data_IF_007766116951
#
_entry.id   IF_007766116951
#
_cell.length_a   1.000
_cell.length_b   1.000
_cell.length_c   1.000
_cell.angle_alpha   90.00
_cell.angle_beta   90.00
_cell.angle_gamma   90.00
#
_symmetry.space_group_name_H-M   'P 1'
#
loop_
_entity.id
_entity.type
_entity.pdbx_description
1 polymer ?
#
# COMPACT_ATOMS: atom_id res chain seq x y z
N UNK A 1 -8.03 13.07 -8.06
CA UNK A 1 -7.49 12.57 -9.24
C UNK A 1 -7.65 11.82 -9.99
N UNK A 2 -7.98 12.60 -11.24
CA UNK A 2 -8.43 11.34 -12.59
C UNK A 2 -6.99 10.97 -12.99
N UNK A 3 -6.63 9.28 -12.51
CA UNK A 3 -5.56 9.03 -13.67
C UNK A 3 -5.70 8.36 -15.06
N UNK A 4 -4.82 7.98 -15.68
CA UNK A 4 -4.62 7.51 -17.08
C UNK A 4 -5.36 6.53 -17.14
N UNK A 5 -6.65 6.31 -17.84
CA UNK A 5 -7.52 5.37 -18.70
C UNK A 5 -7.07 3.68 -18.12
N UNK A 6 -5.85 3.30 -18.58
CA UNK A 6 -5.55 1.99 -19.25
C UNK A 6 -4.86 1.77 -17.86
N UNK A 7 -4.27 2.48 -16.99
CA UNK A 7 -3.84 2.47 -15.67
C UNK A 7 -5.12 2.00 -14.63
N UNK A 8 -5.77 2.42 -15.00
CA UNK A 8 -7.50 1.98 -13.76
C UNK A 8 -7.75 0.65 -14.65
N UNK A 9 -8.22 0.53 -15.43
CA UNK A 9 -8.72 -0.98 -16.39
C UNK A 9 -7.42 -2.09 -15.79
N UNK A 10 -6.40 -1.77 -15.56
CA UNK A 10 -5.33 -2.53 -14.70
C UNK A 10 -5.79 -3.08 -13.66
N UNK A 11 -6.03 -2.56 -12.76
CA UNK A 11 -6.06 -2.65 -11.05
C UNK A 11 -7.20 -3.47 -10.70
N UNK A 12 -8.46 -3.84 -11.31
CA UNK A 12 -9.13 -4.85 -11.38
C UNK A 12 -10.36 -3.62 -10.25
N UNK A 13 -11.69 -3.94 -9.99
CA UNK A 13 -12.82 -3.77 -9.30
C UNK A 13 -13.03 -4.30 -8.04
N UNK A 14 -12.45 -5.46 -7.89
CA UNK A 14 -12.90 -6.08 -6.30
C UNK A 14 -11.71 -5.89 -5.03
N UNK A 15 -12.35 -5.02 -4.10
CA UNK A 15 -12.11 -4.71 -2.97
C UNK A 15 -11.03 -5.92 -2.42
N UNK A 16 -10.05 -5.65 -1.49
CA UNK A 16 -9.51 -6.83 -0.81
C UNK A 16 -8.70 -6.46 -0.01
N UNK A 17 -8.37 -6.59 1.68
CA UNK A 17 -7.92 -6.62 2.32
C UNK A 17 -5.87 -6.60 1.67
N UNK A 18 -5.13 -5.70 2.27
CA UNK A 18 -4.07 -5.49 1.81
C UNK A 18 -3.09 -6.77 2.03
N UNK A 19 -2.95 -7.54 3.36
CA UNK A 19 -2.15 -8.70 3.37
C UNK A 19 -2.99 -9.83 3.41
N UNK A 20 -3.76 -9.99 2.09
CA UNK A 20 -4.28 -10.83 1.80
C UNK A 20 -3.91 -11.02 -0.17
N UNK A 21 -3.81 -9.63 -0.54
CA UNK A 21 -3.44 -9.41 -1.99
C UNK A 21 -2.31 -9.27 -2.23
N UNK A 22 -1.60 -9.05 -1.29
CA UNK A 22 0.33 -8.88 -1.47
C UNK A 22 0.77 -8.89 -0.21
N UNK A 23 1.67 -9.98 -0.10
CA UNK A 23 2.69 -10.07 0.90
C UNK A 23 3.03 -9.26 1.81
N UNK A 24 2.69 -9.35 2.78
CA UNK A 24 3.33 -8.10 3.64
C UNK A 24 4.21 -8.54 5.10
N UNK A 25 5.35 -8.79 5.72
CA UNK A 25 6.11 -8.90 6.39
C UNK A 25 5.79 -7.86 7.63
N UNK A 26 4.81 -7.93 9.02
CA UNK A 26 4.97 -7.25 10.23
C UNK A 26 5.97 -7.45 10.90
N UNK A 27 6.50 -6.32 11.57
CA UNK A 27 7.36 -5.72 11.93
C UNK A 27 6.78 -4.88 13.89
N UNK A 28 6.95 -6.25 14.45
CA UNK A 28 6.69 -5.61 15.75
C UNK A 28 7.49 -4.90 16.77
N UNK A 29 7.94 -3.93 17.19
CA UNK A 29 8.51 -3.22 18.24
C UNK A 29 7.99 -3.06 19.59
N UNK A 30 8.82 -2.89 20.23
CA UNK A 30 8.12 -2.47 21.70
C UNK A 30 7.20 -0.90 21.83
N UNK A 31 7.19 -0.29 20.80
CA UNK A 31 6.80 1.05 20.27
C UNK A 31 5.83 1.60 18.85
N UNK A 32 6.05 0.49 18.20
CA UNK A 32 5.80 0.62 16.64
C UNK A 32 5.32 -0.63 16.10
N UNK A 33 4.74 -1.03 15.04
CA UNK A 33 4.74 -1.42 14.51
C UNK A 33 4.52 -0.88 12.61
N UNK A 34 5.50 -1.67 12.03
CA UNK A 34 6.11 -1.92 10.57
C UNK A 34 5.50 -2.99 9.59
N UNK A 35 5.19 -2.38 8.71
CA UNK A 35 3.78 -3.11 7.33
C UNK A 35 5.05 -3.40 5.95
N UNK A 36 5.99 -3.77 6.11
CA UNK A 36 6.68 -3.56 4.50
C UNK A 36 5.64 -4.73 3.69
N UNK A 37 5.39 -3.74 2.42
CA UNK A 37 4.84 -4.65 1.49
C UNK A 37 5.17 -5.02 -0.01
N UNK A 38 5.37 -5.99 -0.05
CA UNK A 38 5.83 -6.68 -1.69
C UNK A 38 5.08 -6.43 -2.25
N UNK A 39 4.73 -5.09 -2.96
CA UNK A 39 4.27 -5.28 -4.53
C UNK A 39 4.30 -6.41 -5.85
N UNK A 40 5.77 -6.82 -6.05
CA UNK A 40 6.08 -7.53 -6.35
C UNK A 40 5.57 -9.19 -6.15
N UNK A 41 5.15 -9.47 -5.01
CA UNK A 41 4.47 -11.23 -4.77
C UNK A 41 3.18 -10.93 -5.37
N UNK A 42 2.91 -9.80 -5.83
CA UNK A 42 1.40 -10.13 -6.52
C UNK A 42 1.36 -9.63 -8.34
N UNK A 43 0.87 -10.43 -8.89
CA UNK A 43 0.78 -10.56 -10.73
C UNK A 43 0.20 -9.41 -10.57
N UNK A 44 -1.15 -8.91 -10.41
CA UNK A 44 -1.74 -7.96 -10.53
C UNK A 44 -1.19 -6.12 -10.10
N UNK A 45 -0.20 -6.39 -9.00
CA UNK A 45 0.09 -5.68 -8.92
C UNK A 45 1.73 -5.00 -9.40
N UNK A 46 2.19 -6.02 -9.31
CA UNK A 46 3.44 -6.09 -10.84
C UNK A 46 3.23 -5.34 -11.76
N UNK A 47 2.11 -5.96 -12.48
CA UNK A 47 1.49 -5.61 -13.87
C UNK A 47 1.49 -3.89 -13.82
N UNK A 48 0.34 -3.57 -12.60
CA UNK A 48 0.48 -1.84 -12.50
C UNK A 48 1.84 -1.61 -12.47
N UNK A 49 2.44 -2.27 -11.79
CA UNK A 49 3.91 -1.36 -11.70
C UNK A 49 4.43 -0.96 -12.66
N UNK A 50 4.64 -2.14 -13.02
CA UNK A 50 5.14 -1.96 -14.93
C UNK A 50 4.69 -1.03 -15.65
N UNK A 51 3.35 -1.04 -15.96
CA UNK A 51 2.79 0.81 -16.34
C UNK A 51 3.80 2.15 -16.10
N UNK A 52 3.42 1.94 -14.76
CA UNK A 52 3.86 3.46 -14.22
C UNK A 52 5.25 3.71 -13.66
N UNK A 53 6.09 2.34 -13.30
CA UNK A 53 7.31 2.90 -12.93
C UNK A 53 7.91 4.36 -13.81
N UNK A 54 8.06 4.01 -15.25
CA UNK A 54 9.05 4.13 -16.16
C UNK A 54 8.63 6.10 -16.36
N UNK A 55 7.19 6.16 -15.91
CA UNK A 55 6.52 7.66 -15.92
C UNK A 55 6.05 8.28 -14.65
N UNK A 56 6.48 7.86 -13.58
CA UNK A 56 6.39 8.65 -11.84
C UNK A 56 7.09 9.79 -11.81
N UNK A 57 6.87 11.16 -11.36
CA UNK A 57 7.72 11.70 -11.41
C UNK A 57 7.22 12.22 -9.85
N UNK A 58 6.89 11.80 -9.47
CA UNK A 58 7.07 12.48 -7.44
C UNK A 58 6.09 11.50 -6.78
N UNK A 59 6.52 11.29 -5.71
CA UNK A 59 5.60 10.20 -4.52
C UNK A 59 5.38 11.30 -3.39
N UNK A 60 4.31 11.38 -3.33
CA UNK A 60 3.50 11.59 -2.33
C UNK A 60 3.62 10.74 -1.14
N UNK A 61 3.74 11.15 0.44
CA UNK A 61 4.05 10.15 1.61
C UNK A 61 2.64 10.85 2.08
N UNK A 62 1.46 10.35 2.49
CA UNK A 62 0.81 10.75 4.06
C UNK A 62 1.13 10.40 5.22
N UNK A 63 0.92 11.41 5.84
CA UNK A 63 1.40 10.70 7.66
C UNK A 63 -0.22 10.90 8.10
N UNK A 64 -0.56 9.73 8.86
CA UNK A 64 -1.45 10.22 9.72
C UNK A 64 -1.35 9.39 11.27
N UNK A 65 -1.65 9.94 11.96
CA UNK A 65 -0.76 10.05 14.13
C UNK A 65 -2.35 9.37 14.49
N UNK A 66 -1.95 8.78 14.87
CA UNK A 66 -3.22 7.38 16.27
C UNK A 66 -2.89 8.12 17.32
N UNK A 67 -3.28 8.81 18.69
CA UNK A 67 -3.23 9.18 19.45
C UNK A 67 -3.90 8.59 20.64
N UNK A 68 -2.97 7.26 21.13
CA UNK A 68 -3.67 6.63 22.35
C UNK A 68 -3.60 7.20 23.96
N UNK A 69 -4.86 7.26 24.49
CA UNK A 69 -4.56 7.67 26.08
C UNK A 69 -4.52 6.76 26.34
N UNK A 70 -3.60 6.23 27.35
CA UNK A 70 -3.72 4.82 28.42
C UNK A 70 -4.62 5.46 29.49
N UNK A 71 -5.63 5.07 29.87
CA UNK A 71 -6.30 5.50 31.34
C UNK A 71 -5.74 4.54 32.36
N UNK A 72 -4.83 4.70 33.19
CA UNK A 72 -4.36 3.63 34.43
C UNK A 72 -5.60 4.23 35.34
N UNK A 73 -6.01 2.68 35.79
CA UNK A 73 -6.92 2.31 36.59
C UNK A 73 -5.82 1.91 37.83
#
# INVERSE_FOLDING_TARGET
MQGSWIVRQSVGSTPCLLGKAVDCNYIRGPKYLEIDVDIGSSTVANGVLGLVIGVITTLVVDMAFLVQVSLIY
#
